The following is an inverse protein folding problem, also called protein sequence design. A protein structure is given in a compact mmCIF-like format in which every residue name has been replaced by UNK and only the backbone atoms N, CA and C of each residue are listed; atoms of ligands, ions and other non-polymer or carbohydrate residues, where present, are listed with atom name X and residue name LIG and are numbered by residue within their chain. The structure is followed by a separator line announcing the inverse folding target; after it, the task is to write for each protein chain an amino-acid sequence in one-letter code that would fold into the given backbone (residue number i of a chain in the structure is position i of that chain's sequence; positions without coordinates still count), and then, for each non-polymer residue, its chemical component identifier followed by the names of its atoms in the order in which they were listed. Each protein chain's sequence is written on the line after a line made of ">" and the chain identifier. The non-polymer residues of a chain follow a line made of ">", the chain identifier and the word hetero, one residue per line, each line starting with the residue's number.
data_IF_455095791926
#
_entry.id   IF_455095791926
#
_cell.length_a   1.000
_cell.length_b   1.000
_cell.length_c   1.000
_cell.angle_alpha   90.00
_cell.angle_beta   90.00
_cell.angle_gamma   90.00
#
_symmetry.space_group_name_H-M   'P 1'
#
loop_
_entity.id
_entity.type
_entity.pdbx_description
1 polymer ?
#
# COMPACT_ATOMS: atom_id res chain seq x y z
N UNK A 1 11.58 -23.37 -29.03
CA UNK A 1 12.17 -22.31 -28.90
C UNK A 1 11.26 -20.99 -28.05
N UNK A 2 10.17 -20.46 -28.52
CA UNK A 2 9.55 -19.25 -28.03
C UNK A 2 8.92 -19.68 -26.40
N UNK A 3 8.42 -20.49 -26.38
CA UNK A 3 7.62 -20.99 -24.97
C UNK A 3 8.54 -20.56 -23.56
N UNK A 4 9.66 -21.20 -23.96
CA UNK A 4 10.50 -20.50 -22.80
C UNK A 4 11.06 -19.48 -22.53
N UNK A 5 11.23 -18.82 -23.70
CA UNK A 5 11.20 -17.67 -23.40
C UNK A 5 9.95 -16.96 -22.57
N UNK A 6 8.84 -17.43 -23.00
CA UNK A 6 7.66 -16.71 -22.54
C UNK A 6 7.53 -16.86 -21.13
N UNK A 7 7.65 -17.77 -20.70
CA UNK A 7 7.95 -18.26 -19.41
C UNK A 7 8.90 -17.22 -18.64
N UNK A 8 9.95 -17.32 -18.94
CA UNK A 8 11.30 -16.41 -18.66
C UNK A 8 10.60 -15.22 -18.07
N UNK A 9 10.26 -14.67 -19.35
CA UNK A 9 9.34 -13.28 -19.18
C UNK A 9 8.88 -13.10 -18.42
N UNK A 10 7.49 -13.81 -17.91
CA UNK A 10 6.82 -13.90 -17.25
C UNK A 10 7.12 -14.16 -15.89
N UNK A 11 8.01 -14.58 -15.37
CA UNK A 11 8.50 -14.83 -14.22
C UNK A 11 9.18 -13.68 -13.84
N UNK A 12 9.68 -12.75 -14.66
CA UNK A 12 10.41 -11.80 -14.53
C UNK A 12 9.11 -10.62 -14.06
N UNK A 13 8.77 -10.56 -14.84
CA UNK A 13 7.76 -9.44 -14.47
C UNK A 13 6.68 -9.58 -13.44
N UNK A 14 6.37 -10.82 -12.97
CA UNK A 14 5.68 -11.08 -11.71
C UNK A 14 7.18 -10.60 -10.23
N UNK A 15 8.00 -11.00 -10.67
CA UNK A 15 8.71 -10.76 -9.73
C UNK A 15 9.20 -9.21 -9.43
N UNK A 16 9.00 -8.55 -9.98
CA UNK A 16 9.05 -6.74 -10.42
C UNK A 16 7.72 -6.80 -9.46
N UNK A 17 6.71 -7.26 -10.14
CA UNK A 17 5.66 -6.58 -9.27
C UNK A 17 5.67 -7.21 -7.77
N UNK A 18 5.87 -8.56 -7.56
CA UNK A 18 6.05 -8.74 -6.22
C UNK A 18 6.80 -7.65 -5.46
N UNK A 19 8.10 -7.37 -5.79
CA UNK A 19 8.81 -6.24 -5.22
C UNK A 19 8.35 -5.12 -5.48
N UNK A 20 8.32 -4.20 -6.23
CA UNK A 20 7.21 -3.26 -6.51
C UNK A 20 5.86 -3.41 -5.18
N UNK A 21 5.10 -3.93 -4.72
CA UNK A 21 3.98 -4.26 -3.97
C UNK A 21 4.70 -4.71 -2.13
N UNK A 22 5.36 -4.61 -2.26
CA UNK A 22 6.52 -4.98 -1.07
C UNK A 22 6.35 -3.33 -0.57
N UNK A 23 7.32 -2.89 -1.88
CA UNK A 23 8.12 -1.44 -1.42
C UNK A 23 6.62 -0.69 -1.11
N UNK A 24 5.74 -0.85 -1.64
CA UNK A 24 4.33 -0.12 -2.06
C UNK A 24 3.46 0.02 -0.41
N UNK A 25 3.54 -1.79 0.03
CA UNK A 25 3.04 -1.93 1.69
C UNK A 25 4.25 -1.15 2.44
N UNK A 26 5.29 -1.38 2.91
CA UNK A 26 6.13 -0.68 3.28
C UNK A 26 5.85 1.05 3.47
N UNK A 27 5.94 1.71 2.04
CA UNK A 27 5.46 2.95 2.11
C UNK A 27 4.51 3.36 2.64
N UNK A 28 3.11 2.63 2.61
CA UNK A 28 1.99 2.98 3.10
C UNK A 28 1.94 2.51 4.94
N UNK A 29 2.87 1.56 4.98
CA UNK A 29 2.80 1.22 6.82
C UNK A 29 3.76 2.76 7.29
N UNK A 30 4.74 3.28 6.47
CA UNK A 30 5.38 4.48 6.86
C UNK A 30 4.23 5.70 7.34
N UNK A 31 3.29 5.87 6.40
CA UNK A 31 2.45 6.93 6.11
C UNK A 31 1.37 6.81 7.60
N UNK A 32 1.10 5.82 8.08
CA UNK A 32 -0.09 5.56 9.25
C UNK A 32 0.51 6.25 10.46
N UNK A 33 2.02 6.25 11.11
CA UNK A 33 2.15 6.89 11.82
C UNK A 33 1.93 8.29 11.88
N UNK A 34 2.76 8.91 10.68
CA UNK A 34 2.52 10.16 10.12
C UNK A 34 0.57 11.00 10.87
N UNK A 35 -0.17 9.92 10.22
CA UNK A 35 -1.40 10.72 10.19
C UNK A 35 -2.05 10.38 11.60
N UNK A 36 -2.12 9.53 12.33
CA UNK A 36 -2.13 9.11 14.12
C UNK A 36 -1.47 10.61 14.63
N UNK A 37 -0.78 11.00 14.35
CA UNK A 37 0.08 11.86 14.97
C UNK A 37 -0.47 13.41 14.48
N UNK A 38 -0.80 13.48 13.08
CA UNK A 38 -1.51 14.92 12.63
C UNK A 38 -3.06 15.20 13.23
N UNK A 39 -3.75 13.62 13.42
CA UNK A 39 -4.84 13.66 13.46
C UNK A 39 -5.38 13.95 15.31
N UNK A 40 -4.29 12.99 16.03
CA UNK A 40 -4.06 13.96 17.36
C UNK A 40 -3.82 15.28 18.01
N UNK A 41 -3.05 15.81 17.21
CA UNK A 41 -2.82 16.94 16.89
C UNK A 41 -4.07 18.01 16.69
N UNK A 42 -4.29 17.76 16.02
CA UNK A 42 -6.00 18.56 14.90
C UNK A 42 -6.64 18.46 15.98
N UNK A 43 -6.85 17.13 16.41
CA UNK A 43 -8.34 17.61 17.88
C UNK A 43 -7.75 17.70 19.17
N UNK A 44 -6.55 18.23 19.12
CA UNK A 44 -5.95 19.46 20.54
C UNK A 44 -6.35 20.68 20.15
N UNK A 45 -6.14 20.90 18.98
CA UNK A 45 -6.11 22.48 18.63
C UNK A 45 -6.77 23.22 19.01
N UNK A 46 -8.26 22.29 19.88
CA UNK A 46 -9.82 23.55 19.96
C UNK A 46 -10.27 24.26 19.14
N UNK A 47 -9.90 24.43 17.91
CA UNK A 47 -10.14 25.14 16.65
C UNK A 47 -10.60 24.55 15.51
N UNK A 48 -12.00 24.86 14.86
CA UNK A 48 -12.64 24.36 13.87
C UNK A 48 -11.81 23.97 12.97
N UNK A 49 -10.32 24.16 12.23
CA UNK A 49 -9.63 23.79 11.48
C UNK A 49 -8.31 22.63 11.74
N UNK A 50 -8.15 22.81 13.38
CA UNK A 50 -8.07 21.68 13.90
C UNK A 50 -8.74 20.19 13.56
N UNK A 51 -9.89 20.27 14.10
CA UNK A 51 -10.81 19.29 14.37
C UNK A 51 -11.16 19.08 12.06
N UNK A 52 -11.07 19.64 11.10
CA UNK A 52 -11.38 19.62 10.08
C UNK A 52 -9.94 18.86 9.84
N UNK A 53 -8.93 19.27 9.78
CA UNK A 53 -7.38 18.96 9.60
C UNK A 53 -7.68 17.00 10.23
N UNK A 54 -8.13 16.91 10.97
CA UNK A 54 -7.94 15.81 12.06
C UNK A 54 -8.52 14.56 11.35
N UNK A 55 -10.02 15.73 10.52
CA UNK A 55 -11.12 14.60 10.03
C UNK A 55 -10.37 14.17 8.54
N UNK A 56 -9.74 14.91 7.91
CA UNK A 56 -8.85 14.74 6.50
C UNK A 56 -7.64 13.91 6.64
N UNK A 57 -7.31 13.87 8.18
CA UNK A 57 -6.34 12.53 8.16
C UNK A 57 -6.71 11.54 8.67
N UNK A 58 -7.98 11.56 9.05
CA UNK A 58 -8.88 9.81 9.35
C UNK A 58 -9.48 9.79 7.94
N UNK A 59 -9.77 10.11 7.32
CA UNK A 59 -10.49 9.87 5.63
C UNK A 59 -9.08 9.39 4.86
N UNK A 60 -8.06 10.15 5.35
CA UNK A 60 -6.45 9.82 4.79
C UNK A 60 -6.07 8.24 5.38
N UNK A 61 -6.25 8.24 6.56
CA UNK A 61 -6.17 6.77 6.69
C UNK A 61 -7.03 5.65 6.78
N UNK A 62 -7.86 6.20 6.21
CA UNK A 62 -9.13 5.25 5.70
C UNK A 62 -8.58 4.69 4.38
N UNK A 63 -8.00 5.43 3.74
CA UNK A 63 -8.13 5.17 2.10
C UNK A 63 -6.63 4.47 2.07
N UNK A 64 -5.91 4.64 2.86
CA UNK A 64 -4.48 3.93 3.10
C UNK A 64 -4.60 2.80 3.67
N UNK A 65 -5.58 2.37 4.23
CA UNK A 65 -6.09 0.77 4.74
C UNK A 65 -6.56 0.38 3.50
N UNK A 66 -7.45 1.15 2.44
CA UNK A 66 -8.22 0.19 1.28
C UNK A 66 -7.12 0.45 0.11
N UNK A 67 -5.90 1.33 0.11
CA UNK A 67 -4.64 0.79 -0.62
C UNK A 67 -3.70 -0.58 -0.36
N UNK A 68 -3.81 -0.44 1.23
CA UNK A 68 -2.99 -1.23 1.77
C UNK A 68 -3.65 -2.82 1.21
N UNK A 69 -5.02 -3.04 1.47
CA UNK A 69 -5.31 -4.30 0.96
C UNK A 69 -5.43 -4.62 -0.35
N UNK A 70 -5.62 -3.53 -1.03
CA UNK A 70 -5.11 -4.08 -2.33
C UNK A 70 -3.96 -4.35 -2.48
N UNK A 71 -2.86 -3.60 -2.54
CA UNK A 71 -1.51 -3.89 -2.97
C UNK A 71 -1.26 -5.40 -1.97
N UNK A 72 -1.92 -5.87 -0.98
CA UNK A 72 -1.91 -7.17 -0.50
C UNK A 72 -2.32 -7.96 -0.95
N UNK A 73 -2.93 -7.92 -1.53
CA UNK A 73 -4.28 -8.61 -2.72
C UNK A 73 -3.16 -9.08 -3.75
N UNK A 74 -2.82 -7.68 -4.55
CA UNK A 74 -1.56 -7.65 -5.62
C UNK A 74 -0.28 -8.84 -5.32
N UNK A 75 0.44 -8.83 -4.21
CA UNK A 75 1.47 -9.15 -3.85
C UNK A 75 0.58 -11.03 -3.34
N UNK A 76 0.01 -11.08 -2.81
CA UNK A 76 -0.22 -12.64 -2.72
C UNK A 76 -0.59 -13.31 -3.88
N UNK A 77 -1.42 -12.59 -5.07
CA UNK A 77 -1.95 -13.42 -6.24
C UNK A 77 -0.45 -13.78 -6.86
N UNK A 78 0.45 -12.49 -7.58
CA UNK A 78 1.28 -12.46 -7.98
C UNK A 78 2.59 -13.62 -7.31
N UNK A 79 2.49 -13.82 -5.89
CA UNK A 79 3.68 -14.64 -5.06
C UNK A 79 2.95 -16.49 -5.89
N UNK A 80 1.65 -16.28 -5.66
CA UNK A 80 1.09 -17.70 -6.34
C UNK A 80 1.26 -17.81 -7.08
N UNK A 81 1.04 -16.86 -8.48
CA UNK A 81 1.34 -17.32 -9.84
C UNK A 81 2.76 -17.25 -10.04
N UNK A 82 3.99 -16.90 -9.07
CA UNK A 82 5.33 -17.27 -9.39
C UNK A 82 5.59 -18.54 -8.88
N UNK A 83 4.76 -19.09 -7.48
CA UNK A 83 5.23 -20.59 -6.81
C UNK A 83 4.54 -21.50 -7.95
N UNK A 84 3.78 -21.38 -9.11
CA UNK A 84 2.75 -22.18 -9.88
C UNK A 84 3.24 -22.17 -11.46
N UNK A 85 4.12 -20.97 -11.41
CA UNK A 85 5.27 -21.14 -13.20
C UNK A 85 6.22 -21.57 -13.38
#
# INVERSE_FOLDING_TARGET
>A
MSQACETVTRQQLLGRVLEASQLGLEALEMLRPALEVATRLGTQAEAEEGAQAAGVCRLARWALDEYHNALDLIREETARSLREA
#
